data_IF_960449738475
#
_entry.id   IF_960449738475
#
_cell.length_a   1.000
_cell.length_b   1.000
_cell.length_c   1.000
_cell.angle_alpha   90.00
_cell.angle_beta   90.00
_cell.angle_gamma   90.00
#
_symmetry.space_group_name_H-M   'P 1'
#
loop_
_entity.id
_entity.type
_entity.pdbx_description
1 polymer ?
#
# COMPACT_ATOMS: atom_id res chain seq x y z
N UNK A 1 -12.20 -12.64 -23.88
CA UNK A 1 -13.19 -12.18 -23.01
C UNK A 1 -13.13 -10.52 -23.31
N UNK A 2 -14.51 -9.90 -22.40
CA UNK A 2 -15.09 -8.57 -22.84
C UNK A 2 -13.75 -8.10 -21.54
N UNK A 3 -13.40 -6.57 -21.92
CA UNK A 3 -12.25 -5.53 -21.74
C UNK A 3 -13.20 -5.04 -20.57
N UNK A 4 -12.76 -5.26 -19.40
CA UNK A 4 -13.63 -4.47 -17.93
C UNK A 4 -12.96 -3.06 -18.15
N UNK A 5 -14.17 -1.74 -18.13
CA UNK A 5 -13.84 -0.79 -17.26
C UNK A 5 -13.46 0.03 -16.56
N UNK A 6 -12.58 0.96 -16.19
CA UNK A 6 -11.95 1.38 -14.84
C UNK A 6 -13.20 1.74 -13.79
N UNK A 7 -14.38 2.17 -14.37
CA UNK A 7 -15.63 2.71 -13.73
C UNK A 7 -16.17 1.43 -13.27
N UNK A 8 -16.32 0.06 -14.00
CA UNK A 8 -16.82 -0.71 -13.42
C UNK A 8 -16.29 -1.45 -12.28
N UNK A 9 -14.78 -1.66 -12.55
CA UNK A 9 -13.85 -1.87 -10.99
C UNK A 9 -14.57 -1.07 -10.27
N UNK A 10 -14.36 0.15 -10.00
CA UNK A 10 -14.44 0.97 -9.04
C UNK A 10 -15.68 0.99 -8.67
N UNK A 11 -16.86 1.38 -9.09
CA UNK A 11 -17.93 0.48 -8.83
C UNK A 11 -18.11 -0.75 -8.02
N UNK A 12 -17.90 -2.11 -8.51
CA UNK A 12 -17.89 -3.64 -7.64
C UNK A 12 -16.74 -3.46 -6.59
N UNK A 13 -16.11 -2.68 -6.61
CA UNK A 13 -14.81 -2.80 -5.50
C UNK A 13 -15.56 -1.94 -4.23
N UNK A 14 -16.25 -0.45 -4.90
CA UNK A 14 -16.95 0.36 -3.95
C UNK A 14 -17.95 -0.64 -3.21
N UNK A 15 -18.67 -1.17 -4.07
CA UNK A 15 -20.02 -2.37 -3.52
C UNK A 15 -19.55 -3.31 -2.83
N UNK A 16 -18.59 -3.85 -3.05
CA UNK A 16 -17.85 -4.72 -1.61
C UNK A 16 -17.70 -3.98 0.14
N UNK A 17 -17.39 -2.61 -0.02
CA UNK A 17 -17.80 -1.95 0.96
C UNK A 17 -18.96 -2.15 1.89
N UNK A 18 -20.46 -2.05 1.10
CA UNK A 18 -21.39 -2.46 1.58
C UNK A 18 -21.40 -3.82 2.92
N UNK A 19 -20.63 -4.76 2.19
CA UNK A 19 -20.63 -5.87 3.36
C UNK A 19 -20.11 -5.17 5.15
N UNK A 20 -19.28 -3.72 5.20
CA UNK A 20 -18.89 -3.22 6.60
C UNK A 20 -19.97 -2.27 7.05
N UNK A 21 -20.44 -1.73 5.66
CA UNK A 21 -21.19 -0.49 6.05
C UNK A 21 -21.95 -0.64 7.30
N UNK A 22 -22.17 0.57 8.17
CA UNK A 22 -23.15 0.38 9.51
C UNK A 22 -22.76 -0.25 10.23
N UNK A 23 -22.13 -0.87 10.77
CA UNK A 23 -21.66 -1.87 11.83
C UNK A 23 -20.08 -1.84 11.83
N UNK A 24 -19.49 -1.37 11.09
CA UNK A 24 -18.01 -0.90 11.21
C UNK A 24 -17.56 0.60 10.86
N UNK A 25 -16.91 1.06 11.46
CA UNK A 25 -16.38 2.74 11.25
C UNK A 25 -15.07 2.57 10.04
N UNK A 26 -15.84 2.92 8.80
CA UNK A 26 -15.32 3.77 7.72
C UNK A 26 -13.31 3.47 8.06
N UNK A 27 -12.90 4.48 8.97
CA UNK A 27 -11.88 4.50 8.87
C UNK A 27 -11.03 3.21 9.21
N UNK A 28 -11.74 2.09 9.79
CA UNK A 28 -11.18 0.69 10.34
C UNK A 28 -11.15 -0.22 8.96
N UNK A 29 -12.47 -0.06 8.51
CA UNK A 29 -13.13 -1.22 7.51
C UNK A 29 -12.32 -1.02 5.97
N UNK A 30 -11.55 0.47 5.80
CA UNK A 30 -10.97 0.38 5.18
C UNK A 30 -9.87 -0.46 4.91
N UNK A 31 -9.17 -0.48 5.73
CA UNK A 31 -7.67 -0.82 5.65
C UNK A 31 -7.92 -2.98 5.35
N UNK A 32 -9.04 -3.68 5.43
CA UNK A 32 -9.31 -4.75 5.29
C UNK A 32 -10.04 -5.06 3.80
N UNK A 33 -10.58 -3.87 3.08
CA UNK A 33 -11.35 -3.88 1.79
C UNK A 33 -9.60 -3.22 1.12
N UNK A 34 -8.91 -2.73 1.34
CA UNK A 34 -7.38 -2.46 1.02
C UNK A 34 -6.79 -3.47 1.03
N UNK A 35 -6.54 -3.93 2.03
CA UNK A 35 -5.94 -5.78 2.46
C UNK A 35 -6.37 -7.05 1.07
N UNK A 36 -7.96 -6.96 1.14
CA UNK A 36 -8.82 -7.92 0.54
C UNK A 36 -8.18 -7.29 -1.07
N UNK A 37 -8.40 -6.24 -1.54
CA UNK A 37 -8.37 -5.93 -2.60
C UNK A 37 -6.11 -6.41 -3.34
N UNK A 38 -5.59 -5.37 -2.52
CA UNK A 38 -4.12 -6.00 -2.62
C UNK A 38 -4.19 -7.45 -2.58
N UNK A 39 -5.07 -8.64 -2.15
CA UNK A 39 -4.76 -10.06 -1.53
C UNK A 39 -4.94 -10.30 -3.36
N UNK A 40 -6.71 -10.08 -3.33
CA UNK A 40 -6.97 -10.55 -4.49
C UNK A 40 -5.95 -10.25 -6.11
N UNK A 41 -5.15 -8.98 -5.81
CA UNK A 41 -4.96 -8.67 -7.32
C UNK A 41 -3.37 -9.86 -7.18
N UNK A 42 -2.51 -9.93 -6.34
CA UNK A 42 -1.87 -10.70 -6.23
C UNK A 42 -2.09 -12.25 -6.71
N UNK A 43 -3.07 -12.53 -6.35
CA UNK A 43 -3.78 -13.61 -6.49
C UNK A 43 -4.32 -13.70 -8.06
N UNK A 44 -4.67 -13.02 -8.49
CA UNK A 44 -5.06 -12.74 -10.23
C UNK A 44 -4.03 -12.69 -10.67
N UNK A 45 -2.59 -12.38 -10.41
CA UNK A 45 -1.66 -11.93 -10.93
C UNK A 45 -1.32 -13.74 -11.18
N UNK A 46 -0.80 -14.30 -10.29
CA UNK A 46 -0.57 -15.60 -9.85
C UNK A 46 -1.11 -16.61 -10.88
N UNK A 47 -2.47 -16.60 -10.77
CA UNK A 47 -3.27 -17.69 -11.34
C UNK A 47 -3.05 -17.43 -12.59
N UNK A 48 -3.77 -16.18 -13.32
CA UNK A 48 -3.01 -15.87 -15.11
C UNK A 48 -1.53 -16.46 -15.36
N UNK A 49 -0.41 -16.41 -14.86
CA UNK A 49 0.37 -16.74 -15.32
C UNK A 49 0.32 -18.01 -14.77
N UNK A 50 -0.11 -18.76 -13.39
CA UNK A 50 -0.10 -20.12 -13.40
C UNK A 50 -0.85 -20.86 -14.96
N UNK A 51 -1.78 -20.19 -14.87
CA UNK A 51 -2.72 -20.69 -16.21
C UNK A 51 -1.77 -20.93 -17.93
N UNK A 52 -0.55 -20.08 -17.61
CA UNK A 52 -0.23 -19.36 -18.69
C UNK A 52 1.23 -21.17 -18.60
N UNK A 53 1.79 -20.95 -17.59
CA UNK A 53 2.50 -22.25 -17.37
C UNK A 53 2.04 -23.52 -17.84
N UNK A 54 1.10 -23.33 -16.93
CA UNK A 54 0.35 -24.87 -17.14
C UNK A 54 0.00 -25.02 -18.89
N UNK A 55 0.02 -24.56 -19.95
CA UNK A 55 -0.44 -24.35 -21.20
C UNK A 55 0.84 -24.80 -21.99
N UNK A 56 2.28 -24.38 -21.00
CA UNK A 56 3.43 -24.61 -21.87
C UNK A 56 4.47 -25.73 -20.98
N UNK A 57 3.82 -26.43 -20.22
CA UNK A 57 3.98 -27.39 -19.43
C UNK A 57 3.78 -28.48 -18.60
N UNK A 58 1.76 -28.41 -19.42
CA UNK A 58 1.27 -29.82 -18.90
C UNK A 58 1.04 -29.38 -17.27
N UNK A 59 0.62 -30.61 -16.86
CA UNK A 59 0.37 -30.99 -16.02
C UNK A 59 1.40 -31.40 -14.59
N UNK A 60 2.72 -30.71 -14.90
CA UNK A 60 4.34 -30.58 -14.01
C UNK A 60 4.05 -29.87 -13.52
N UNK A 61 3.02 -30.08 -11.94
CA UNK A 61 2.21 -28.59 -10.79
C UNK A 61 3.94 -28.42 -10.48
N UNK A 62 5.24 -29.09 -10.18
CA UNK A 62 6.85 -28.82 -9.45
C UNK A 62 6.98 -27.73 -10.75
N UNK A 63 7.74 -27.59 -11.21
CA UNK A 63 7.87 -27.17 -12.61
C UNK A 63 7.15 -26.21 -12.83
N UNK A 64 5.67 -25.99 -12.54
CA UNK A 64 5.03 -24.66 -12.58
C UNK A 64 5.32 -23.77 -11.65
N UNK A 65 4.95 -24.13 -10.44
CA UNK A 65 5.40 -23.85 -8.72
C UNK A 65 6.79 -23.11 -8.94
N UNK A 66 7.92 -23.66 -9.11
CA UNK A 66 9.24 -23.35 -9.35
C UNK A 66 9.40 -21.93 -10.42
N UNK A 67 8.68 -21.91 -11.40
CA UNK A 67 8.44 -20.59 -12.36
C UNK A 67 8.05 -19.45 -11.28
N UNK A 68 6.80 -19.76 -10.95
CA UNK A 68 5.83 -18.92 -9.88
C UNK A 68 6.84 -18.40 -8.65
N UNK A 69 7.24 -19.14 -8.18
CA UNK A 69 8.52 -18.77 -7.28
C UNK A 69 9.71 -17.98 -7.39
N UNK A 70 9.72 -17.49 -8.61
CA UNK A 70 10.97 -16.38 -9.05
C UNK A 70 9.88 -15.30 -9.37
N UNK A 71 8.67 -15.12 -9.29
CA UNK A 71 7.60 -14.22 -9.92
C UNK A 71 8.02 -12.98 -8.91
N UNK A 72 7.38 -11.73 -8.86
CA UNK A 72 7.50 -10.53 -8.36
C UNK A 72 7.38 -10.76 -7.15
N UNK A 73 5.82 -11.65 -6.98
CA UNK A 73 5.07 -12.11 -5.44
C UNK A 73 5.22 -12.97 -5.01
N UNK A 74 5.73 -13.92 -4.66
CA UNK A 74 5.54 -15.36 -3.98
C UNK A 74 4.57 -15.99 -2.73
N UNK A 75 3.64 -16.60 -3.74
CA UNK A 75 2.27 -17.34 -3.11
C UNK A 75 2.64 -18.32 -2.81
N UNK A 76 2.98 -19.05 -1.44
CA UNK A 76 3.83 -19.66 -1.37
C UNK A 76 1.89 -20.87 -1.11
N UNK A 77 2.78 -22.78 -0.32
CA UNK A 77 1.65 -23.19 0.05
C UNK A 77 1.63 -23.10 1.55
N UNK A 78 0.24 -23.02 1.90
CA UNK A 78 -0.15 -23.41 3.41
C UNK A 78 -0.45 -24.79 3.67
N UNK A 79 0.30 -24.83 4.74
CA UNK A 79 -0.18 -26.54 5.12
C UNK A 79 -0.50 -26.25 6.94
N UNK A 80 -1.75 -26.89 7.10
CA UNK A 80 -2.64 -26.95 8.26
C UNK A 80 -2.35 -27.81 8.99
N UNK A 81 -1.94 -27.85 9.85
CA UNK A 81 -1.00 -28.89 10.45
C UNK A 81 -1.81 -29.18 11.91
N UNK A 82 -2.52 -30.06 12.44
CA UNK A 82 -2.58 -30.76 14.39
C UNK A 82 -1.69 -31.17 14.95
N UNK A 83 -1.03 -30.94 16.09
CA UNK A 83 -0.40 -31.33 16.67
C UNK A 83 -0.98 -32.08 17.78
N UNK A 84 -1.03 -33.74 18.22
CA UNK A 84 -0.79 -34.35 19.04
C UNK A 84 -0.30 -33.68 20.21
N UNK A 85 -0.46 -33.42 21.03
CA UNK A 85 0.12 -32.78 22.25
C UNK A 85 0.93 -33.94 22.99
N UNK A 86 0.29 -35.37 23.28
CA UNK A 86 0.81 -36.38 24.00
C UNK A 86 1.92 -37.13 23.08
N UNK A 87 1.58 -37.61 21.64
CA UNK A 87 2.41 -38.23 21.31
C UNK A 87 3.16 -36.91 20.55
N UNK A 88 2.95 -35.56 19.87
CA UNK A 88 3.94 -35.20 18.79
C UNK A 88 3.83 -34.82 17.71
N UNK A 89 3.51 -35.94 17.31
CA UNK A 89 2.91 -36.19 15.88
C UNK A 89 2.05 -35.31 15.43
N UNK A 90 2.57 -34.84 14.00
CA UNK A 90 1.94 -33.87 13.39
C UNK A 90 0.94 -34.49 12.17
N UNK A 91 -0.14 -34.28 11.97
CA UNK A 91 -1.12 -34.64 11.01
C UNK A 91 -1.73 -33.05 10.10
N UNK A 92 -1.43 -33.59 8.79
CA UNK A 92 -1.59 -32.29 7.53
C UNK A 92 -3.00 -32.69 8.05
N UNK A 93 -3.72 -31.42 8.40
CA UNK A 93 -5.06 -30.98 8.12
C UNK A 93 -5.77 -30.81 6.31
N UNK A 94 -4.76 -30.15 6.37
CA UNK A 94 -5.45 -29.48 4.64
C UNK A 94 -4.28 -28.77 4.06
N UNK A 95 -3.82 -28.46 2.73
CA UNK A 95 -2.70 -28.37 2.28
C UNK A 95 -2.83 -27.68 0.82
N UNK A 96 -2.52 -26.01 0.69
CA UNK A 96 -3.08 -25.11 -0.22
C UNK A 96 -2.31 -24.08 -0.63
N UNK A 97 -2.32 -23.42 -1.84
CA UNK A 97 -1.38 -22.17 -2.41
C UNK A 97 -2.37 -20.92 -1.34
N UNK A 98 -1.84 -20.08 -1.24
CA UNK A 98 -1.63 -18.69 -0.35
C UNK A 98 -2.24 -18.05 -1.02
N UNK A 99 -3.27 -18.38 -1.68
CA UNK A 99 -4.13 -17.01 -2.59
C UNK A 99 -5.67 -16.78 -2.36
N UNK A 100 -6.39 -15.89 -2.42
CA UNK A 100 -7.01 -15.38 -2.21
C UNK A 100 -8.59 -16.85 -2.71
N UNK A 101 -8.13 -17.57 -4.14
CA UNK A 101 -9.23 -18.47 -4.44
C UNK A 101 -8.83 -19.84 -3.09
N UNK A 102 -8.22 -20.10 -2.83
CA UNK A 102 -7.90 -20.90 -1.83
C UNK A 102 -9.10 -20.28 -1.03
N UNK A 103 -8.81 -19.26 0.16
CA UNK A 103 -9.67 -18.61 0.89
C UNK A 103 -11.52 -18.53 0.44
N UNK A 104 -11.78 -18.25 -0.71
CA UNK A 104 -13.27 -18.12 -1.38
C UNK A 104 -13.25 -19.63 -1.29
N UNK A 105 -12.81 -20.48 -1.67
CA UNK A 105 -13.23 -22.29 -1.57
C UNK A 105 -13.53 -22.60 0.05
N UNK A 106 -12.85 -21.87 0.84
CA UNK A 106 -12.72 -22.23 2.41
C UNK A 106 -13.69 -20.93 3.00
N UNK A 107 -14.39 -20.32 2.42
CA UNK A 107 -15.00 -19.01 2.57
C UNK A 107 -16.55 -19.43 3.96
N UNK A 108 -16.80 -20.35 3.73
CA UNK A 108 -17.62 -20.97 4.91
C UNK A 108 -17.11 -21.88 6.30
N UNK A 109 -15.79 -21.70 6.31
CA UNK A 109 -15.15 -22.33 7.02
C UNK A 109 -15.38 -21.74 8.67
N UNK A 110 -15.67 -22.09 9.52
CA UNK A 110 -15.49 -21.75 11.10
C UNK A 110 -14.53 -21.00 11.64
N UNK A 111 -13.51 -20.91 10.91
CA UNK A 111 -12.38 -20.13 11.38
C UNK A 111 -11.80 -19.16 10.40
N UNK A 112 -12.53 -18.93 9.06
CA UNK A 112 -12.10 -17.84 7.84
C UNK A 112 -11.00 -16.72 8.77
N UNK A 113 -11.59 -16.28 9.34
CA UNK A 113 -10.68 -14.73 9.70
C UNK A 113 -9.57 -14.93 10.07
N UNK A 114 -9.23 -15.96 11.00
CA UNK A 114 -7.88 -16.86 11.42
C UNK A 114 -6.86 -17.35 10.37
N UNK A 115 -8.06 -18.50 9.21
CA UNK A 115 -7.47 -17.98 7.93
C UNK A 115 -6.75 -17.23 7.05
N UNK A 116 -7.82 -15.92 6.48
CA UNK A 116 -6.87 -15.37 6.14
C UNK A 116 -5.55 -14.38 6.49
N UNK A 117 -5.64 -14.60 7.71
CA UNK A 117 -4.73 -13.80 8.80
C UNK A 117 -3.15 -14.71 8.29
N UNK A 118 -3.84 -16.03 8.32
CA UNK A 118 -2.50 -17.06 8.13
C UNK A 118 -2.12 -17.54 6.37
N UNK A 119 -2.81 -17.04 5.76
CA UNK A 119 -2.50 -16.65 4.31
C UNK A 119 -1.48 -15.63 4.12
N UNK A 120 -2.00 -14.18 5.34
CA UNK A 120 -1.30 -12.54 4.80
C UNK A 120 0.37 -13.39 5.53
N UNK A 121 -0.22 -13.96 6.87
CA UNK A 121 1.38 -14.27 6.94
C UNK A 121 2.23 -14.87 6.73
N UNK A 122 2.27 -16.20 5.37
CA UNK A 122 2.83 -17.08 4.84
C UNK A 122 2.83 -15.86 3.25
N UNK A 123 2.07 -15.15 2.95
CA UNK A 123 2.90 -14.39 1.73
C UNK A 123 3.67 -13.37 2.31
N UNK A 124 3.39 -12.54 3.84
CA UNK A 124 4.89 -11.74 4.31
C UNK A 124 5.98 -12.33 4.48
N UNK A 125 6.20 -13.64 4.63
CA UNK A 125 7.26 -14.28 5.20
C UNK A 125 7.88 -14.30 4.26
N UNK A 126 7.36 -15.26 2.56
CA UNK A 126 7.84 -15.38 1.69
C UNK A 126 8.28 -13.94 0.74
N UNK A 127 7.60 -13.22 0.82
CA UNK A 127 8.27 -11.44 0.36
C UNK A 127 9.06 -10.46 1.80
N UNK A 128 9.45 -11.38 2.49
CA UNK A 128 9.93 -10.37 3.64
C UNK A 128 10.29 -9.62 2.93
N UNK A 129 11.65 -9.15 1.96
CA UNK A 129 12.14 -8.02 1.56
C UNK A 129 10.84 -6.67 0.84
N UNK A 130 9.83 -7.71 0.78
CA UNK A 130 8.65 -6.30 -0.14
C UNK A 130 7.70 -6.07 1.30
N UNK A 131 6.96 -7.35 1.83
CA UNK A 131 6.26 -7.06 2.32
C UNK A 131 6.29 -6.83 3.75
N UNK A 132 7.09 -7.17 4.79
CA UNK A 132 7.42 -7.11 6.14
C UNK A 132 6.63 -5.61 6.71
N UNK A 133 6.22 -6.12 7.32
CA UNK A 133 5.19 -5.37 8.45
C UNK A 133 4.25 -4.52 7.50
N UNK A 134 3.81 -5.11 6.25
CA UNK A 134 2.69 -4.18 5.57
C UNK A 134 1.45 -4.77 5.80
N UNK A 135 1.06 -6.04 6.50
CA UNK A 135 -0.65 -7.14 6.88
C UNK A 135 -0.29 -6.53 8.75
N UNK A 136 0.95 -6.03 9.72
CA UNK A 136 0.94 -6.17 10.94
C UNK A 136 -0.43 -5.77 11.64
N UNK A 137 -1.12 -4.54 10.96
CA UNK A 137 -2.16 -3.74 11.58
C UNK A 137 -3.55 -4.53 11.13
N UNK A 138 -3.92 -5.45 10.43
CA UNK A 138 -4.59 -5.72 10.40
C UNK A 138 -4.90 -7.23 10.87
N UNK A 139 -6.06 -7.99 11.08
CA UNK A 139 -6.79 -8.73 11.73
C UNK A 139 -8.50 -9.28 11.39
N UNK A 140 -7.99 -10.16 10.75
CA UNK A 140 -9.31 -10.30 10.25
C UNK A 140 -10.30 -11.45 11.17
N UNK A 141 -9.39 -11.92 12.12
CA UNK A 141 -9.99 -12.65 13.30
C UNK A 141 -10.53 -11.65 14.29
N UNK A 142 -10.48 -10.35 14.49
CA UNK A 142 -10.83 -9.09 15.19
C UNK A 142 -12.37 -9.40 15.51
N UNK A 143 -12.54 -9.75 17.26
CA UNK A 143 -13.77 -9.62 17.41
C UNK A 143 -14.37 -7.96 17.82
N UNK A 144 -13.51 -7.06 18.18
CA UNK A 144 -13.17 -6.05 18.53
C UNK A 144 -13.68 -5.56 17.26
N UNK A 145 -13.50 -5.58 15.83
CA UNK A 145 -13.43 -4.58 14.67
C UNK A 145 -14.80 -5.11 13.97
N UNK A 146 -14.51 -6.40 14.17
CA UNK A 146 -15.51 -7.14 13.04
C UNK A 146 -16.50 -8.19 13.90
N UNK A 147 -17.01 -7.68 14.87
CA UNK A 147 -17.47 -8.51 16.17
C UNK A 147 -17.47 -10.00 16.58
N UNK A 148 -18.58 -10.26 17.10
CA UNK A 148 -18.97 -11.98 17.29
C UNK A 148 -18.23 -12.84 16.43
N UNK A 149 -17.99 -13.78 16.47
CA UNK A 149 -17.26 -14.91 15.75
C UNK A 149 -18.73 -15.64 14.26
N UNK A 150 -19.80 -15.15 14.62
CA UNK A 150 -20.81 -16.18 13.65
C UNK A 150 -21.39 -14.98 12.92
N UNK A 151 -21.24 -13.23 13.18
CA UNK A 151 -21.42 -12.03 12.59
C UNK A 151 -19.87 -11.63 11.39
N UNK A 152 -19.03 -11.81 12.51
CA UNK A 152 -17.62 -11.91 11.72
C UNK A 152 -17.52 -12.61 10.57
N UNK A 153 -17.88 -14.16 10.92
CA UNK A 153 -17.60 -14.82 9.55
C UNK A 153 -18.78 -15.05 8.95
N UNK A 154 -19.83 -14.22 8.89
CA UNK A 154 -20.93 -13.83 8.16
C UNK A 154 -20.52 -13.12 6.40
N UNK A 155 -19.65 -11.78 7.61
CA UNK A 155 -19.16 -11.31 6.64
C UNK A 155 -18.01 -11.10 6.27
N UNK A 156 -16.86 -12.02 6.68
CA UNK A 156 -15.64 -12.36 5.49
C UNK A 156 -16.10 -13.23 4.10
N UNK A 157 -17.31 -14.09 5.13
CA UNK A 157 -17.96 -14.52 3.54
C UNK A 157 -18.37 -13.72 2.30
N UNK A 158 -19.54 -12.88 2.42
CA UNK A 158 -19.74 -11.78 2.02
C UNK A 158 -18.73 -10.97 1.33
N UNK A 159 -17.34 -10.32 2.14
CA UNK A 159 -16.59 -10.17 1.46
C UNK A 159 -16.02 -10.90 0.15
N UNK A 160 -15.78 -12.14 0.57
CA UNK A 160 -14.64 -13.26 -0.71
C UNK A 160 -16.11 -13.51 -1.39
N UNK A 161 -17.46 -13.42 -1.81
CA UNK A 161 -18.03 -13.19 -2.43
C UNK A 161 -18.32 -12.06 -3.43
N UNK A 162 -18.14 -10.84 -2.85
CA UNK A 162 -18.10 -9.90 -3.62
C UNK A 162 -17.29 -9.71 -4.47
N UNK A 163 -16.14 -9.88 -3.56
CA UNK A 163 -14.76 -9.44 -4.58
C UNK A 163 -14.01 -11.16 -5.64
N UNK A 164 -15.37 -11.90 -5.88
CA UNK A 164 -15.07 -12.91 -6.68
C UNK A 164 -16.31 -12.70 -7.79
N UNK A 165 -17.11 -11.64 -7.68
CA UNK A 165 -17.71 -10.94 -8.99
C UNK A 165 -16.65 -10.61 -10.17
N UNK A 166 -17.32 -11.08 -11.48
CA UNK A 166 -16.89 -11.35 -12.56
C UNK A 166 -15.90 -9.84 -12.90
N UNK A 167 -16.43 -8.79 -12.02
CA UNK A 167 -16.29 -7.36 -12.42
C UNK A 167 -14.82 -6.68 -11.83
N UNK A 168 -14.57 -8.00 -10.50
CA UNK A 168 -13.11 -7.80 -9.84
C UNK A 168 -12.10 -8.89 -10.28
N UNK A 169 -12.42 -9.64 -11.35
CA UNK A 169 -11.40 -10.70 -12.06
C UNK A 169 -9.96 -9.50 -12.48
N UNK A 170 -9.22 -8.82 -11.80
CA UNK A 170 -8.18 -8.37 -12.18
C UNK A 170 -6.84 -8.91 -12.62
N UNK A 171 -7.45 -10.38 -13.48
CA UNK A 171 -5.79 -11.06 -14.17
C UNK A 171 -5.36 -9.86 -14.94
N UNK A 172 -4.35 -9.97 -15.83
CA UNK A 172 -3.49 -8.67 -16.26
C UNK A 172 -3.97 -9.30 -17.95
N UNK A 173 -4.48 -10.52 -18.50
CA UNK A 173 -5.01 -10.53 -19.49
C UNK A 173 -6.31 -9.72 -19.68
N UNK A 174 -6.99 -9.63 -18.55
CA UNK A 174 -7.92 -8.74 -18.60
C UNK A 174 -8.08 -7.18 -18.68
N UNK A 175 -7.39 -6.87 -17.43
CA UNK A 175 -6.88 -5.41 -17.18
C UNK A 175 -5.59 -4.74 -16.64
N UNK A 176 -5.13 -3.77 -17.47
CA UNK A 176 -4.19 -3.14 -17.37
C UNK A 176 -3.45 -2.79 -15.86
N UNK A 177 -2.59 -2.72 -15.19
CA UNK A 177 -2.04 -2.85 -13.70
C UNK A 177 -2.08 -1.22 -13.60
N UNK A 178 -2.22 -0.06 -14.46
CA UNK A 178 -2.84 1.48 -14.23
C UNK A 178 -4.26 0.99 -13.63
N UNK A 179 -5.18 0.29 -14.00
CA UNK A 179 -6.55 0.25 -13.76
C UNK A 179 -6.82 0.18 -12.45
N UNK A 180 -5.88 -0.85 -11.52
CA UNK A 180 -5.85 -1.46 -10.73
C UNK A 180 -5.11 -0.80 -9.56
N UNK A 181 -4.23 -0.26 -9.72
CA UNK A 181 -3.58 1.07 -9.06
C UNK A 181 -4.93 2.36 -8.89
N UNK A 182 -5.21 2.57 -10.09
CA UNK A 182 -6.32 3.94 -9.98
C UNK A 182 -7.56 3.60 -9.12
N UNK A 183 -8.13 2.07 -9.22
CA UNK A 183 -9.08 1.51 -8.21
C UNK A 183 -8.30 1.65 -7.05
N UNK A 184 -7.68 1.43 -6.59
CA UNK A 184 -7.18 1.46 -4.80
C UNK A 184 -6.85 3.10 -4.81
N UNK A 185 -6.22 3.82 -5.49
CA UNK A 185 -6.20 5.18 -5.25
C UNK A 185 -7.78 6.07 -5.31
N UNK A 186 -8.59 5.84 -6.15
CA UNK A 186 -10.22 5.68 -5.84
C UNK A 186 -10.90 5.53 -4.53
N UNK A 187 -10.76 4.31 -4.13
CA UNK A 187 -11.12 3.65 -2.82
C UNK A 187 -10.64 4.45 -1.77
N UNK A 188 -9.27 5.13 -1.99
CA UNK A 188 -8.66 5.78 -0.50
C UNK A 188 -9.60 7.00 -0.93
N UNK A 189 -9.21 7.49 -2.10
CA UNK A 189 -9.98 8.90 -2.05
C UNK A 189 -12.01 9.16 -1.25
N UNK A 190 -12.40 7.99 -2.18
CA UNK A 190 -13.65 7.67 -1.20
C UNK A 190 -14.05 7.29 0.38
N UNK A 191 -12.91 6.67 0.84
CA UNK A 191 -12.67 6.48 2.15
C UNK A 191 -12.48 7.42 3.02
N UNK A 192 -11.33 8.34 2.74
CA UNK A 192 -11.10 9.72 2.88
C UNK A 192 -12.22 10.32 3.17
N UNK A 193 -13.04 10.64 2.52
CA UNK A 193 -14.60 11.25 2.05
C UNK A 193 -15.23 11.44 2.93
N UNK A 194 -15.70 9.84 3.00
CA UNK A 194 -16.36 9.18 3.67
C UNK A 194 -16.31 9.48 4.99
N UNK A 195 -14.76 9.24 5.60
CA UNK A 195 -14.70 9.16 7.13
C UNK A 195 -15.13 10.97 7.94
N UNK A 196 -14.99 11.92 6.57
CA UNK A 196 -15.30 13.24 7.29
C UNK A 196 -13.80 14.12 8.30
N UNK A 197 -12.73 13.11 8.22
CA UNK A 197 -11.79 14.01 8.99
C UNK A 197 -11.36 14.53 8.21
N UNK A 198 -10.76 16.15 8.14
CA UNK A 198 -10.38 16.68 7.38
C UNK A 198 -9.05 16.64 6.16
N UNK A 199 -8.44 16.67 5.79
CA UNK A 199 -7.85 15.72 4.37
C UNK A 199 -6.25 16.29 4.51
N UNK A 200 -6.27 16.96 5.27
CA UNK A 200 -4.74 17.35 5.87
C UNK A 200 -3.74 16.22 5.76
N UNK A 201 -4.29 15.49 6.54
CA UNK A 201 -3.15 14.11 7.27
C UNK A 201 -3.38 12.87 6.48
N UNK A 202 -4.51 12.39 5.76
CA UNK A 202 -4.50 11.37 5.92
C UNK A 202 -4.71 10.86 3.91
N UNK A 203 -4.95 12.03 3.61
CA UNK A 203 -5.51 11.72 1.74
C UNK A 203 -5.38 13.38 1.22
N UNK A 204 -4.35 13.58 -0.11
CA UNK A 204 -4.83 14.57 -0.98
C UNK A 204 -5.56 14.12 -2.05
N UNK A 205 -6.47 15.30 -2.01
CA UNK A 205 -7.69 14.45 -3.21
C UNK A 205 -6.64 15.01 -5.07
N UNK A 206 -6.93 14.00 -5.56
CA UNK A 206 -6.27 13.76 -7.18
C UNK A 206 -6.10 14.81 -7.97
N UNK A 207 -7.06 15.93 -8.05
CA UNK A 207 -6.69 17.09 -8.75
C UNK A 207 -5.50 17.97 -7.64
N UNK A 208 -5.44 18.12 -6.82
CA UNK A 208 -4.51 18.64 -5.75
C UNK A 208 -3.11 17.99 -6.13
N UNK A 209 -2.83 16.29 -6.08
CA UNK A 209 -1.50 15.91 -6.22
C UNK A 209 -0.92 16.24 -7.66
N UNK A 210 -1.80 15.91 -8.54
CA UNK A 210 -1.91 16.08 -10.00
C UNK A 210 -1.53 17.73 -10.14
N UNK A 211 -1.69 18.88 -9.71
CA UNK A 211 -1.53 20.02 -9.83
C UNK A 211 -0.20 20.18 -9.24
N UNK A 212 0.39 19.87 -8.10
CA UNK A 212 1.76 19.76 -7.44
C UNK A 212 2.64 18.77 -7.82
N UNK A 213 2.34 18.01 -8.37
CA UNK A 213 3.62 17.07 -9.29
C UNK A 213 3.56 17.83 -10.22
N UNK A 214 2.69 18.75 -11.29
CA UNK A 214 2.86 19.13 -12.15
C UNK A 214 3.77 20.72 -11.90
N UNK A 215 3.85 21.08 -10.58
CA UNK A 215 4.36 22.09 -10.81
C UNK A 215 5.66 21.95 -9.63
N UNK A 216 6.21 20.56 -9.38
CA UNK A 216 7.13 20.31 -8.91
C UNK A 216 8.16 19.90 -10.18
N UNK A 217 7.45 19.06 -11.28
CA UNK A 217 8.32 19.63 -12.78
C UNK A 217 9.08 18.29 -12.59
N UNK A 218 9.00 16.95 -12.03
CA UNK A 218 9.84 15.99 -11.73
C UNK A 218 10.40 15.50 -13.44
N UNK A 219 11.72 14.91 -13.91
CA UNK A 219 11.85 14.87 -14.89
C UNK A 219 12.60 13.32 -14.63
N UNK A 220 13.02 12.50 -15.54
CA UNK A 220 14.02 11.77 -15.50
C UNK A 220 14.99 11.62 -15.15
N UNK A 221 15.67 10.76 -14.18
CA UNK A 221 16.58 10.70 -13.21
C UNK A 221 16.40 11.11 -12.12
N UNK A 222 15.49 12.08 -11.56
CA UNK A 222 14.77 12.52 -10.62
C UNK A 222 14.93 11.28 -9.35
N UNK A 223 15.65 12.04 -8.31
CA UNK A 223 15.47 11.57 -6.81
C UNK A 223 13.88 12.56 -6.58
N UNK A 224 12.42 11.80 -6.13
CA UNK A 224 11.74 12.38 -5.90
C UNK A 224 11.49 11.65 -4.16
N UNK A 225 10.98 12.53 -3.73
CA UNK A 225 10.60 12.63 -1.79
C UNK A 225 9.36 13.36 -1.68
N UNK A 226 8.78 12.14 -0.68
CA UNK A 226 7.99 13.00 -0.06
C UNK A 226 7.86 12.79 1.48
N UNK A 227 7.88 13.98 2.42
CA UNK A 227 8.35 13.35 3.58
C UNK A 227 7.23 13.28 4.48
N UNK A 228 6.11 13.51 3.85
CA UNK A 228 4.41 12.79 4.75
C UNK A 228 4.15 12.42 4.11
N UNK A 229 3.77 11.13 3.36
CA UNK A 229 3.20 10.72 2.01
C UNK A 229 2.38 10.30 2.56
N UNK A 230 1.75 9.75 3.17
CA UNK A 230 0.18 9.72 3.39
C UNK A 230 0.17 8.10 2.85
N UNK A 231 -0.73 8.27 1.96
CA UNK A 231 -1.09 6.79 1.15
C UNK A 231 -0.13 6.80 -0.49
N UNK A 232 0.74 7.73 -0.37
CA UNK A 232 1.84 7.80 -1.40
C UNK A 232 1.09 8.22 -2.96
N UNK A 233 -0.12 8.72 -3.10
CA UNK A 233 -0.81 9.32 -3.97
C UNK A 233 0.00 10.39 -4.76
N UNK A 234 0.69 11.70 -3.88
CA UNK A 234 1.17 12.62 -4.75
C UNK A 234 2.85 11.77 -4.69
N UNK A 235 3.59 10.99 -4.78
CA UNK A 235 4.23 10.32 -5.09
C UNK A 235 4.19 9.13 -6.57
N UNK A 236 3.16 8.51 -6.44
CA UNK A 236 2.73 8.17 -7.83
C UNK A 236 2.10 9.35 -8.84
N UNK A 237 1.67 10.28 -8.54
CA UNK A 237 1.04 11.78 -9.53
C UNK A 237 2.60 11.86 -9.90
N UNK A 238 3.58 11.98 -8.97
CA UNK A 238 5.03 12.72 -9.43
C UNK A 238 5.71 11.49 -10.36
N UNK A 239 5.54 10.57 -10.38
CA UNK A 239 6.18 9.28 -11.02
C UNK A 239 5.32 9.50 -12.21
N UNK A 240 4.24 9.86 -12.48
CA UNK A 240 3.21 9.52 -13.65
C UNK A 240 3.57 11.10 -14.62
N UNK A 241 4.22 12.27 -13.81
CA UNK A 241 4.32 12.98 -14.52
C UNK A 241 6.10 13.31 -14.88
N UNK A 242 6.65 12.75 -14.42
CA UNK A 242 7.85 11.71 -15.63
C UNK A 242 7.81 10.82 -16.47
N UNK A 243 6.62 10.23 -16.58
CA UNK A 243 6.21 9.17 -17.62
C UNK A 243 5.58 10.00 -18.27
N UNK A 244 5.38 11.22 -18.25
CA UNK A 244 4.36 12.44 -19.32
C UNK A 244 5.12 12.73 -19.61
N UNK A 245 6.57 13.63 -19.73
CA UNK A 245 7.38 14.31 -20.10
C UNK A 245 8.44 13.48 -20.69
N UNK A 246 8.79 12.31 -19.97
CA UNK A 246 9.21 11.31 -20.69
C UNK A 246 9.59 11.05 -22.32
N UNK A 247 10.83 11.21 -23.02
CA UNK A 247 11.20 11.29 -24.48
C UNK A 247 11.35 9.76 -24.66
N UNK A 248 11.47 8.47 -23.75
CA UNK A 248 11.91 7.22 -24.80
C UNK A 248 11.07 6.46 -23.42
N UNK A 249 10.49 5.19 -23.56
CA UNK A 249 10.32 4.29 -22.49
C UNK A 249 10.68 3.95 -21.15
N UNK A 250 12.03 4.14 -21.73
CA UNK A 250 13.34 3.60 -20.87
C UNK A 250 12.92 5.00 -19.88
N UNK A 251 13.02 5.79 -20.14
CA UNK A 251 13.03 7.51 -19.17
C UNK A 251 12.17 7.41 -18.61
N UNK A 252 11.00 6.48 -19.02
CA UNK A 252 8.96 6.89 -18.39
C UNK A 252 9.09 6.19 -16.87
N UNK A 253 10.10 5.07 -16.76
CA UNK A 253 10.65 4.57 -15.43
C UNK A 253 12.12 5.21 -15.00
N UNK A 254 12.79 5.95 -15.44
CA UNK A 254 13.76 6.68 -14.45
C UNK A 254 13.79 7.35 -13.74
N UNK A 255 13.37 7.21 -13.03
CA UNK A 255 13.26 8.10 -11.27
C UNK A 255 13.38 7.01 -10.05
N UNK A 256 13.61 7.60 -8.80
CA UNK A 256 13.63 7.22 -7.39
C UNK A 256 12.60 7.57 -7.01
N UNK A 257 12.07 7.18 -5.82
CA UNK A 257 10.61 7.15 -5.33
C UNK A 257 10.98 7.27 -3.65
N UNK A 258 11.02 8.13 -2.87
CA UNK A 258 11.45 8.14 -1.37
C UNK A 258 10.27 9.02 -0.74
N UNK A 259 9.65 8.00 0.48
CA UNK A 259 8.48 8.61 1.61
C UNK A 259 8.62 8.22 2.76
N UNK A 260 8.45 9.12 3.79
CA UNK A 260 7.94 9.10 4.71
C UNK A 260 6.44 9.18 5.89
N UNK A 261 6.13 7.90 6.75
CA UNK A 261 4.77 7.82 7.17
C UNK A 261 5.35 7.82 8.68
N UNK A 262 4.34 8.37 9.44
CA UNK A 262 4.43 8.34 10.79
C UNK A 262 3.59 7.02 11.37
N UNK A 263 2.01 7.29 11.11
CA UNK A 263 1.28 6.05 11.31
C UNK A 263 1.40 4.97 10.72
N UNK A 264 1.67 4.07 10.84
CA UNK A 264 1.88 2.77 10.49
C UNK A 264 0.57 1.91 9.65
N UNK A 265 -0.78 2.30 9.57
CA UNK A 265 -1.06 1.80 8.70
C UNK A 265 -1.15 2.57 7.32
N UNK A 266 -1.47 4.06 7.93
CA UNK A 266 -0.59 4.77 5.95
C UNK A 266 0.35 4.14 5.35
N UNK A 267 1.40 3.96 6.40
CA UNK A 267 2.32 3.38 5.88
C UNK A 267 2.34 2.26 4.76
N UNK A 268 1.59 1.14 5.79
CA UNK A 268 1.03 -0.23 5.18
C UNK A 268 0.39 0.25 3.62
N UNK A 269 -0.72 1.06 3.36
CA UNK A 269 -1.22 1.50 2.71
C UNK A 269 -0.39 1.90 1.46
N UNK A 270 0.34 2.46 1.63
CA UNK A 270 1.18 3.77 0.84
C UNK A 270 2.18 2.16 0.31
N UNK A 271 2.71 1.40 0.79
CA UNK A 271 3.78 0.26 0.30
C UNK A 271 2.98 -0.40 -0.41
N UNK A 272 1.47 -0.76 -0.70
CA UNK A 272 0.90 -1.69 -0.89
C UNK A 272 0.49 -0.83 -2.68
N UNK A 273 0.21 0.51 -2.45
CA UNK A 273 -0.32 1.67 -3.52
C UNK A 273 0.82 1.75 -4.50
N UNK A 274 2.44 1.12 -4.25
CA UNK A 274 3.78 1.63 -4.54
C UNK A 274 3.86 0.38 -5.62
N UNK A 275 3.50 -0.99 -4.71
CA UNK A 275 3.08 -1.76 -5.56
C UNK A 275 2.42 -2.43 -6.56
N UNK A 276 0.90 -1.65 -6.56
CA UNK A 276 0.15 -1.70 -6.95
C UNK A 276 0.22 -0.93 -9.15
N UNK A 277 0.98 0.14 -8.68
CA UNK A 277 1.80 0.46 -9.68
C UNK A 277 3.59 0.40 -10.03
N UNK A 278 3.53 -0.77 -9.41
CA UNK A 278 4.89 -1.47 -10.09
C UNK A 278 6.09 -0.33 -9.64
N UNK A 279 6.09 0.34 -8.63
CA UNK A 279 6.97 1.20 -8.21
C UNK A 279 7.63 0.30 -7.01
N UNK A 280 8.09 -1.04 -7.03
CA UNK A 280 8.99 -2.11 -6.32
C UNK A 280 10.20 -1.60 -5.38
N UNK A 281 10.63 -0.42 -6.44
CA UNK A 281 12.05 -0.21 -5.49
C UNK A 281 11.63 1.48 -5.15
N UNK A 282 10.45 1.76 -4.42
CA UNK A 282 10.46 2.50 -3.60
C UNK A 282 10.53 2.73 -1.95
N UNK A 283 11.65 3.71 -2.09
CA UNK A 283 11.85 3.26 -0.30
C UNK A 283 10.44 4.21 0.29
N UNK A 284 10.01 3.62 1.30
CA UNK A 284 8.94 4.25 2.14
C UNK A 284 9.33 3.93 3.23
N UNK A 285 9.57 4.42 4.22
CA UNK A 285 10.07 4.37 5.69
C UNK A 285 8.72 5.16 6.28
N UNK A 286 8.63 4.10 8.13
CA UNK A 286 7.60 4.46 8.52
C UNK A 286 8.29 5.04 10.24
N UNK A 287 8.48 6.10 10.00
CA UNK A 287 8.57 6.71 11.16
C UNK A 287 8.24 8.48 11.45
N UNK A 288 8.36 9.26 12.22
CA UNK A 288 8.35 10.70 12.34
C UNK A 288 9.52 11.55 11.99
N UNK A 289 8.90 11.74 10.44
CA UNK A 289 10.33 12.59 9.82
C UNK A 289 10.65 13.93 10.45
N UNK A 290 9.84 14.42 11.34
CA UNK A 290 10.79 15.76 12.57
C UNK A 290 11.35 15.29 13.47
N UNK A 291 11.32 14.58 14.18
CA UNK A 291 12.03 13.49 15.60
C UNK A 291 12.42 12.14 15.28
N UNK A 292 12.52 11.52 13.99
CA UNK A 292 13.10 10.79 13.90
C UNK A 292 13.41 10.32 12.24
N UNK A 293 14.01 11.19 11.09
CA UNK A 293 13.91 11.04 9.99
C UNK A 293 14.78 9.82 9.63
N UNK A 294 14.01 8.93 8.82
CA UNK A 294 15.07 8.10 8.51
C UNK A 294 15.73 7.79 6.89
N UNK A 295 14.95 8.95 6.18
CA UNK A 295 15.79 9.37 4.82
C UNK A 295 16.68 9.94 4.96
N UNK A 296 18.29 9.33 5.17
CA UNK A 296 19.49 9.52 5.54
C UNK A 296 20.64 8.88 5.13
N UNK A 297 21.63 9.34 4.84
CA UNK A 297 22.78 8.76 3.86
C UNK A 297 24.33 9.19 4.26
N UNK A 298 25.16 8.89 5.10
CA UNK A 298 26.23 8.85 5.36
C UNK A 298 25.89 9.71 6.78
N UNK A 299 24.52 9.61 7.54
CA UNK A 299 24.66 10.14 8.79
C UNK A 299 24.07 11.87 8.27
N UNK A 300 23.83 12.05 6.90
CA UNK A 300 23.10 13.57 6.75
C UNK A 300 21.73 12.87 6.33
N UNK A 301 20.38 13.62 6.12
CA UNK A 301 19.62 13.87 5.54
C UNK A 301 19.91 13.41 3.88
N UNK A 302 19.13 12.86 3.64
CA UNK A 302 18.91 12.58 2.13
C UNK A 302 18.55 13.72 1.24
N UNK A 303 19.36 13.84 -0.09
CA UNK A 303 19.00 14.83 -1.13
C UNK A 303 18.16 14.57 -2.18
N UNK A 304 17.20 15.44 -2.52
CA UNK A 304 16.16 15.24 -3.42
C UNK A 304 16.43 16.26 -4.75
N UNK A 305 16.16 15.58 -6.16
CA UNK A 305 16.10 16.88 -7.14
C UNK A 305 14.70 17.36 -6.87
N UNK A 306 13.46 16.80 -6.17
CA UNK A 306 12.25 17.14 -5.96
C UNK A 306 11.43 16.42 -5.05
N UNK A 307 11.13 17.27 -4.26
CA UNK A 307 10.19 17.08 -3.03
C UNK A 307 8.52 17.66 -3.15
N UNK A 308 7.91 16.84 -3.22
CA UNK A 308 6.76 17.06 -3.22
C UNK A 308 5.91 16.46 -1.62
N UNK A 309 4.76 17.45 -0.94
CA UNK A 309 4.52 17.11 0.06
C UNK A 309 2.78 17.78 0.07
N UNK A 310 1.86 17.35 1.09
CA UNK A 310 0.91 17.84 1.81
C UNK A 310 1.11 17.55 3.46
N UNK A 311 2.13 18.26 4.35
CA UNK A 311 2.10 17.45 5.22
C UNK A 311 0.70 18.08 6.40
N UNK A 312 0.61 17.32 7.87
CA UNK A 312 0.15 17.48 8.74
C UNK A 312 -0.15 19.42 8.56
N UNK A 313 -1.60 19.63 8.70
CA UNK A 313 -1.68 21.38 8.82
C UNK A 313 -1.65 22.08 10.40
N UNK A 314 -1.28 22.58 10.82
CA UNK A 314 -1.13 23.35 12.14
C UNK A 314 -0.68 22.28 13.21
N UNK A 315 0.26 21.45 12.77
CA UNK A 315 0.84 20.35 13.49
C UNK A 315 0.78 20.63 15.28
N UNK A 316 0.27 20.98 15.93
CA UNK A 316 0.59 21.26 17.46
C UNK A 316 1.51 20.83 18.44
N UNK A 317 2.24 19.40 18.33
CA UNK A 317 2.95 18.53 18.89
C UNK A 317 4.04 17.99 17.92
N UNK A 318 4.48 18.88 16.88
CA UNK A 318 5.26 18.10 15.92
C UNK A 318 6.65 17.97 16.53
N UNK A 319 7.34 18.59 18.07
CA UNK A 319 8.76 17.82 18.60
C UNK A 319 9.71 19.02 18.59
N UNK A 320 8.75 20.89 18.71
CA UNK A 320 9.55 21.73 19.08
C UNK A 320 10.73 21.82 20.10
N UNK A 321 10.49 21.26 21.21
CA UNK A 321 11.36 21.09 22.59
C UNK A 321 12.87 20.37 21.88
N UNK A 322 13.10 19.64 20.43
CA UNK A 322 14.23 18.82 20.04
C UNK A 322 15.15 19.89 18.83
N UNK A 323 13.80 20.78 18.87
CA UNK A 323 14.50 21.74 17.70
C UNK A 323 15.81 22.51 17.55
N UNK A 324 15.91 23.11 18.98
CA UNK A 324 17.62 24.05 19.54
C UNK A 324 19.03 22.34 19.13
N UNK A 325 18.39 21.57 19.27
CA UNK A 325 19.28 20.33 19.26
C UNK A 325 19.38 19.54 18.10
N UNK A 326 18.73 19.95 17.27
CA UNK A 326 18.74 19.18 15.93
C UNK A 326 19.91 18.81 15.25
N UNK A 327 20.23 17.15 15.39
CA UNK A 327 21.69 17.02 14.58
C UNK A 327 21.97 17.50 13.32
N UNK A 328 20.60 17.52 12.49
CA UNK A 328 20.47 18.27 11.00
C UNK A 328 20.68 19.44 10.84
N UNK A 329 20.32 20.51 11.62
CA UNK A 329 20.36 21.67 11.82
C UNK A 329 19.93 22.66 10.91
N UNK A 330 18.56 22.09 10.58
CA UNK A 330 16.92 22.42 9.68
C UNK A 330 16.93 23.67 10.25
N UNK A 331 16.75 23.79 11.22
CA UNK A 331 16.04 25.06 11.94
C UNK A 331 16.76 25.95 12.22
N UNK A 332 18.04 26.49 11.22
CA UNK A 332 19.06 27.55 11.72
C UNK A 332 18.45 28.63 11.46
N UNK A 333 17.31 28.66 10.12
CA UNK A 333 16.52 30.23 10.21
C UNK A 333 15.71 30.69 10.99
N UNK A 334 15.08 29.65 11.99
CA UNK A 334 14.29 30.25 13.39
C UNK A 334 13.29 29.04 13.46
N UNK A 335 13.23 28.77 14.92
CA UNK A 335 12.39 27.51 15.38
C UNK A 335 11.19 28.19 14.99
N UNK A 336 10.56 26.99 14.26
CA UNK A 336 9.10 27.46 14.26
C UNK A 336 8.03 27.39 15.36
N UNK A 337 7.10 28.09 15.78
CA UNK A 337 5.92 28.18 16.49
C UNK A 337 5.86 26.53 17.02
N UNK A 338 5.79 26.35 18.34
CA UNK A 338 5.52 25.02 18.83
C UNK A 338 4.23 24.53 18.88
N UNK A 339 3.11 25.52 18.61
CA UNK A 339 1.33 24.99 17.95
C UNK A 339 1.25 25.08 16.67
N UNK A 340 2.17 24.84 15.74
CA UNK A 340 2.59 25.05 14.12
C UNK A 340 3.63 24.72 13.37
N UNK A 341 3.50 22.98 13.46
CA UNK A 341 4.77 22.74 12.86
C UNK A 341 4.86 22.76 11.35
N UNK A 342 3.63 23.62 10.36
CA UNK A 342 3.74 23.86 8.88
C UNK A 342 5.39 24.07 8.79
N UNK A 343 6.21 25.50 9.07
CA UNK A 343 7.74 25.85 9.19
C UNK A 343 8.64 24.91 9.07
N UNK A 344 7.95 23.76 10.36
CA UNK A 344 8.82 22.76 10.24
C UNK A 344 9.35 21.49 9.10
N UNK A 345 8.16 21.47 9.11
CA UNK A 345 7.82 20.68 7.34
C UNK A 345 8.57 21.47 6.14
N UNK A 346 8.05 22.44 6.22
CA UNK A 346 9.01 23.45 4.75
C UNK A 346 10.67 23.25 5.03
N UNK A 347 11.16 23.90 6.88
CA UNK A 347 12.31 23.89 6.60
C UNK A 347 12.82 22.30 6.29
N UNK A 348 12.20 21.00 6.52
CA UNK A 348 12.90 19.86 6.35
C UNK A 348 12.95 19.58 5.23
N UNK A 349 11.84 19.97 4.17
CA UNK A 349 11.95 20.04 2.76
C UNK A 349 13.35 20.90 1.93
N UNK A 350 13.08 21.83 2.70
CA UNK A 350 14.65 22.78 1.78
C UNK A 350 15.75 22.30 2.45
N UNK A 351 16.22 21.89 3.61
CA UNK A 351 17.00 21.14 3.92
C UNK A 351 17.69 19.35 3.29
N UNK A 352 16.33 19.05 2.64
CA UNK A 352 16.63 17.48 1.94
C UNK A 352 16.66 17.99 0.47
N UNK A 353 16.14 19.19 -0.35
CA UNK A 353 16.28 19.49 -1.46
C UNK A 353 17.88 19.58 -1.94
N UNK A 354 18.11 19.54 -2.99
CA UNK A 354 19.68 19.75 -3.25
C UNK A 354 19.70 21.07 -3.69
N UNK A 355 20.71 21.64 -2.99
CA UNK A 355 21.21 22.91 -3.23
C UNK A 355 21.09 23.60 -4.58
N UNK A 356 20.60 25.02 -4.72
CA UNK A 356 20.42 25.50 -6.24
C UNK A 356 19.47 24.75 -7.09
N UNK A 357 19.57 23.31 -7.06
CA UNK A 357 18.92 22.94 -7.99
C UNK A 357 17.61 22.15 -8.01
N UNK A 358 17.32 21.71 -6.79
CA UNK A 358 16.45 21.18 -6.12
C UNK A 358 14.74 21.92 -6.28
N UNK A 359 13.88 20.98 -6.06
CA UNK A 359 12.37 21.93 -5.84
C UNK A 359 11.66 21.45 -5.00
N UNK A 360 10.92 22.48 -4.15
CA UNK A 360 10.02 22.18 -3.39
C UNK A 360 8.63 22.06 -3.63
N UNK A 361 7.89 21.52 -3.76
CA UNK A 361 5.91 22.03 -3.92
C UNK A 361 5.30 21.26 -2.74
N UNK A 362 5.06 22.37 -2.10
CA UNK A 362 4.14 21.76 -0.87
C UNK A 362 2.84 22.74 -1.04
N UNK A 363 1.79 21.85 -0.32
CA UNK A 363 0.69 22.38 0.12
C UNK A 363 0.35 22.56 1.52
N UNK A 364 0.56 23.84 1.78
CA UNK A 364 0.43 24.75 3.15
C UNK A 364 -0.72 25.45 3.73
#
# INVERSE_FOLDING_TARGET
>A
MSKIDQKDINNAAWAACDTFRGVVDPAQYKDYILVMLFLKYISDVWQDHYEEYQELHGDDDMRIRRKLSRERFVLPVVKLIEKDEKTGVETVLDEFPATYYSLYERRAAANIGELINIVLDHIETSNKSKLEGVFRNIDFNSEANLGKTKDRNRRLKQLLEDFHKPQLDMRPSRVSEDVIGNTYIYLIERFASDSGKKAGEFFTPLKVTELVAKLAGPKPGDRICDPACGSGGLLIQAAQEVARVAGSAQEKRNFALFGQESNGSTWALCRMNMFLHSFDSARIEWCDTLNSPLLVENDRLMKFNCVVANPPFSLDKWGAENAESDPYNRFWRGIPPKSKGDWAFISHMVETALEKQGRVAVVV
#
